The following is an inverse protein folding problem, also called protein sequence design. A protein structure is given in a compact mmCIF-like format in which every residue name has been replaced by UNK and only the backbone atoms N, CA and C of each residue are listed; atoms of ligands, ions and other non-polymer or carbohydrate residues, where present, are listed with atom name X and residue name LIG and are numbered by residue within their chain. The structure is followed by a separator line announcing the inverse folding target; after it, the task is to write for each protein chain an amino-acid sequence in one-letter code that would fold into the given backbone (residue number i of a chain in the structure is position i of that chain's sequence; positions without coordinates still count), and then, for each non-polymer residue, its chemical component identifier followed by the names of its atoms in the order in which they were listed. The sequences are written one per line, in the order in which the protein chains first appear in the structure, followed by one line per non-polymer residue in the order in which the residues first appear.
data_IF_637429932036
#
_entry.id   IF_637429932036
#
_cell.length_a   1.000
_cell.length_b   1.000
_cell.length_c   1.000
_cell.angle_alpha   90.00
_cell.angle_beta   90.00
_cell.angle_gamma   90.00
#
_symmetry.space_group_name_H-M   'P 1'
#
loop_
_entity.id
_entity.type
_entity.pdbx_description
1 polymer ?
#
# COMPACT_ATOMS: atom_id res chain seq x y z
N UNK A 1 26.10 -10.91 -2.48
CA UNK A 1 24.91 -10.68 -2.28
C UNK A 1 24.73 -10.58 -0.27
N UNK A 2 24.34 -9.65 0.07
CA UNK A 2 24.55 -9.20 1.79
C UNK A 2 22.97 -8.98 1.98
N UNK A 3 22.60 -9.38 2.72
CA UNK A 3 21.00 -8.73 3.68
C UNK A 3 21.40 -7.43 4.58
N UNK A 4 20.65 -6.60 4.26
CA UNK A 4 20.58 -5.54 5.11
C UNK A 4 19.41 -5.87 6.09
N UNK A 5 18.22 -6.34 5.53
CA UNK A 5 17.09 -7.00 6.61
C UNK A 5 16.01 -7.71 5.60
N UNK A 6 15.91 -8.69 6.32
CA UNK A 6 14.54 -9.29 5.51
C UNK A 6 14.00 -10.02 6.25
N UNK A 7 12.58 -10.35 5.80
CA UNK A 7 11.38 -11.38 6.12
C UNK A 7 11.22 -12.15 5.31
N UNK A 8 11.26 -13.72 5.68
CA UNK A 8 11.21 -14.64 5.10
C UNK A 8 9.46 -15.18 4.53
N UNK A 9 8.55 -14.94 5.93
CA UNK A 9 6.80 -14.98 5.77
C UNK A 9 6.08 -14.47 6.90
N UNK A 10 5.72 -13.26 6.45
CA UNK A 10 4.40 -12.81 6.72
C UNK A 10 3.08 -12.33 6.43
N UNK A 11 2.53 -12.72 6.79
CA UNK A 11 0.86 -13.13 7.01
C UNK A 11 0.63 -11.66 6.76
N UNK A 12 -0.28 -11.35 5.51
CA UNK A 12 -1.16 -10.03 5.63
C UNK A 12 -2.69 -10.26 5.34
N UNK A 13 -3.10 -9.70 5.92
CA UNK A 13 -4.65 -9.89 5.76
C UNK A 13 -5.29 -8.55 4.95
N UNK A 14 -6.06 -9.34 4.10
CA UNK A 14 -6.60 -8.01 3.11
C UNK A 14 -7.01 -6.80 4.00
N UNK A 15 -6.10 -6.01 2.99
CA UNK A 15 -6.11 -4.45 3.50
C UNK A 15 -6.62 -3.50 2.44
N UNK A 16 -7.20 -4.12 0.87
CA UNK A 16 -7.30 -2.97 -0.09
C UNK A 16 -8.81 -3.86 -1.09
N UNK A 17 -9.29 -3.30 -1.72
CA UNK A 17 -10.53 -3.32 -2.59
C UNK A 17 -10.46 -2.66 -3.74
N UNK A 18 -11.36 -2.53 -4.37
CA UNK A 18 -12.04 -1.36 -5.17
C UNK A 18 -13.65 -0.74 -4.97
N UNK A 19 -13.42 0.26 -5.63
CA UNK A 19 -14.58 0.95 -5.79
C UNK A 19 -15.91 -0.27 -6.36
N UNK A 20 -16.97 0.52 -5.91
CA UNK A 20 -18.25 -0.57 -6.82
C UNK A 20 -18.95 0.99 -7.02
N UNK A 21 -18.53 1.45 -7.72
CA UNK A 21 -19.47 3.00 -8.33
C UNK A 21 -18.12 3.61 -8.60
N UNK A 22 -18.52 4.59 -9.63
CA UNK A 22 -17.86 5.82 -10.20
C UNK A 22 -17.60 6.89 -8.66
N UNK A 23 -16.49 7.24 -8.47
CA UNK A 23 -16.56 8.10 -7.28
C UNK A 23 -16.68 9.54 -7.75
N UNK A 24 -17.57 10.70 -7.74
CA UNK A 24 -17.40 11.99 -9.01
C UNK A 24 -16.31 13.06 -7.65
N UNK A 25 -15.35 13.70 -8.18
CA UNK A 25 -15.12 14.81 -7.34
C UNK A 25 -16.22 15.30 -6.40
N UNK A 26 -16.06 16.29 -5.32
CA UNK A 26 -16.55 16.18 -4.41
C UNK A 26 -17.65 15.34 -3.80
N UNK A 27 -17.94 13.80 -3.81
CA UNK A 27 -18.39 13.00 -3.31
C UNK A 27 -18.36 12.88 -2.06
N UNK A 28 -19.06 13.06 -1.43
CA UNK A 28 -19.32 12.22 0.10
C UNK A 28 -19.49 10.71 0.26
N UNK A 29 -20.49 9.67 -0.66
CA UNK A 29 -20.51 8.47 -0.40
C UNK A 29 -19.26 7.62 -1.19
N UNK A 30 -18.85 6.84 -0.47
CA UNK A 30 -17.96 6.07 -0.98
C UNK A 30 -18.45 5.10 -0.86
N UNK A 31 -18.35 3.78 -1.83
CA UNK A 31 -18.80 2.51 -1.58
C UNK A 31 -17.81 1.49 -2.89
N UNK A 32 -17.60 0.44 -1.53
CA UNK A 32 -16.21 -0.30 -1.76
C UNK A 32 -17.19 -1.44 -2.40
N UNK A 33 -16.41 -2.41 -2.93
CA UNK A 33 -17.19 -3.71 -3.69
C UNK A 33 -16.85 -4.84 -2.18
N UNK A 34 -16.18 -4.70 -1.36
CA UNK A 34 -15.48 -5.40 -0.32
C UNK A 34 -15.76 -5.02 1.07
N UNK A 35 -15.83 -5.90 2.18
CA UNK A 35 -15.97 -5.02 3.64
C UNK A 35 -14.13 -5.18 4.03
N UNK A 36 -13.61 -4.32 4.22
CA UNK A 36 -12.13 -4.47 4.29
C UNK A 36 -11.93 -3.34 5.44
N UNK A 37 -12.80 -2.04 5.52
CA UNK A 37 -11.94 -1.20 5.72
C UNK A 37 -13.40 -0.74 7.38
N UNK A 38 -12.90 0.11 7.69
CA UNK A 38 -14.13 0.34 9.14
C UNK A 38 -14.32 2.06 9.09
N UNK A 39 -15.20 2.59 9.51
CA UNK A 39 -15.55 4.01 9.48
C UNK A 39 -14.15 5.18 10.23
N UNK A 40 -13.94 6.16 9.61
CA UNK A 40 -12.97 6.96 10.15
C UNK A 40 -11.59 6.37 9.54
N UNK A 41 -11.20 5.25 9.02
CA UNK A 41 -10.32 4.68 8.50
C UNK A 41 -9.91 6.01 7.16
N UNK A 42 -8.76 5.69 7.11
CA UNK A 42 -8.08 6.53 5.82
C UNK A 42 -7.67 5.20 4.88
N UNK A 43 -7.99 6.34 3.78
CA UNK A 43 -8.08 5.03 2.24
C UNK A 43 -7.31 5.66 1.25
N UNK A 44 -6.93 5.24 0.21
CA UNK A 44 -6.43 5.92 -0.61
C UNK A 44 -6.98 5.73 -1.94
N UNK A 45 -7.01 6.51 -3.13
CA UNK A 45 -7.74 5.98 -4.58
C UNK A 45 -6.58 6.59 -4.80
N UNK A 46 -6.16 6.30 -6.53
CA UNK A 46 -4.48 6.88 -6.78
C UNK A 46 -3.78 7.65 -6.00
N UNK A 47 -3.60 9.04 -6.05
CA UNK A 47 -2.83 9.36 -5.58
C UNK A 47 -3.66 10.75 -4.25
N UNK A 48 -5.13 10.26 -4.19
CA UNK A 48 -6.06 11.04 -3.47
C UNK A 48 -5.87 10.27 -2.05
N UNK A 49 -6.15 10.79 -1.23
CA UNK A 49 -6.30 10.15 0.59
C UNK A 49 -7.49 11.19 0.87
N UNK A 50 -8.69 9.76 1.45
CA UNK A 50 -10.21 10.00 1.87
C UNK A 50 -9.81 9.63 3.32
N UNK A 51 -10.55 10.12 4.20
CA UNK A 51 -10.80 9.86 5.44
C UNK A 51 -12.29 9.57 5.24
N UNK A 52 -12.82 8.04 5.88
CA UNK A 52 -14.09 7.26 5.42
C UNK A 52 -14.43 7.88 6.73
N UNK A 53 -16.34 8.21 5.91
CA UNK A 53 -17.05 8.42 6.89
C UNK A 53 -17.94 7.09 8.11
N UNK A 54 -19.47 7.77 8.59
CA UNK A 54 -19.97 6.68 8.77
C UNK A 54 -20.60 5.42 8.17
N UNK A 55 -20.41 4.32 8.21
CA UNK A 55 -21.06 2.66 7.95
C UNK A 55 -21.66 2.56 8.48
N UNK A 56 -22.66 1.50 8.06
CA UNK A 56 -23.57 0.59 8.83
C UNK A 56 -23.41 -0.75 8.03
N UNK A 57 -22.57 -1.56 7.30
CA UNK A 57 -22.38 -2.39 6.34
C UNK A 57 -21.24 -2.66 5.79
N UNK A 58 -19.85 -1.83 6.25
CA UNK A 58 -18.49 -1.74 5.85
C UNK A 58 -18.47 -1.79 4.17
N UNK A 59 -19.59 -1.03 3.60
CA UNK A 59 -19.43 -1.32 2.06
C UNK A 59 -20.00 0.02 1.76
N UNK A 60 -20.94 0.73 2.25
CA UNK A 60 -20.82 1.86 2.03
C UNK A 60 -20.61 3.36 2.78
N UNK A 61 -20.09 4.24 3.00
CA UNK A 61 -19.43 5.14 3.81
C UNK A 61 -19.56 6.37 3.32
N UNK A 62 -20.73 6.70 4.32
CA UNK A 62 -21.40 8.15 4.10
C UNK A 62 -20.26 9.16 4.89
N UNK A 63 -20.50 10.56 4.34
CA UNK A 63 -19.51 11.91 5.34
C UNK A 63 -18.38 11.73 5.13
N UNK A 64 -17.45 11.49 4.35
CA UNK A 64 -16.16 10.91 3.58
C UNK A 64 -15.48 12.55 3.70
N UNK A 65 -14.35 12.44 4.10
CA UNK A 65 -13.56 13.95 3.94
C UNK A 65 -12.75 13.44 2.67
N UNK A 66 -12.66 14.53 1.08
CA UNK A 66 -12.14 14.05 0.43
C UNK A 66 -10.78 14.93 0.02
N UNK A 67 -9.92 14.82 -0.41
CA UNK A 67 -8.64 15.39 -0.26
C UNK A 67 -7.83 15.62 1.17
N UNK A 68 -7.88 14.65 1.88
CA UNK A 68 -7.46 14.26 2.95
C UNK A 68 -5.70 14.40 3.15
N UNK A 69 -5.18 14.77 3.80
CA UNK A 69 -3.86 14.83 4.01
C UNK A 69 -2.83 15.59 3.19
N UNK A 70 -3.64 16.64 2.51
CA UNK A 70 -3.11 17.64 1.82
C UNK A 70 -3.26 16.90 0.32
N UNK A 71 -3.96 15.98 -0.26
CA UNK A 71 -3.95 15.50 -1.58
C UNK A 71 -5.34 16.19 -2.25
N UNK A 72 -5.20 15.73 -3.74
CA UNK A 72 -6.14 16.34 -4.64
C UNK A 72 -7.81 15.99 -4.12
N UNK A 73 -8.79 16.27 -4.26
CA UNK A 73 -10.04 15.70 -4.14
C UNK A 73 -10.32 15.31 -6.17
N UNK A 74 -10.56 14.32 -6.78
CA UNK A 74 -10.33 14.12 -8.62
C UNK A 74 -11.44 13.37 -8.60
N UNK A 75 -11.76 13.00 -9.96
CA UNK A 75 -12.70 11.75 -10.40
C UNK A 75 -11.98 10.52 -10.33
N UNK A 76 -12.89 9.43 -10.01
CA UNK A 76 -11.75 8.25 -9.90
C UNK A 76 -13.37 6.94 -10.58
N UNK A 77 -12.69 6.37 -11.40
CA UNK A 77 -13.43 5.06 -11.94
C UNK A 77 -14.48 4.32 -10.96
N UNK A 78 -14.78 3.38 -11.81
CA UNK A 78 -15.14 2.17 -11.04
C UNK A 78 -14.85 1.14 -11.18
N UNK A 79 -14.13 0.50 -10.12
CA UNK A 79 -13.09 -0.79 -10.03
C UNK A 79 -11.66 -0.26 -9.59
N UNK A 80 -11.87 0.98 -9.57
CA UNK A 80 -10.64 1.31 -8.99
C UNK A 80 -9.90 0.98 -8.02
N UNK A 81 -8.67 1.04 -7.61
CA UNK A 81 -8.24 0.28 -5.79
C UNK A 81 -8.59 1.04 -5.18
N UNK A 82 -8.64 0.67 -4.17
CA UNK A 82 -8.89 1.34 -2.76
C UNK A 82 -8.38 0.76 -1.82
N UNK A 83 -7.18 1.34 -1.31
CA UNK A 83 -5.68 0.71 -0.64
C UNK A 83 -6.34 1.21 0.78
N UNK A 84 -5.92 0.26 2.00
CA UNK A 84 -5.53 1.31 3.34
C UNK A 84 -4.57 2.38 2.71
N UNK A 85 -4.61 3.98 3.58
CA UNK A 85 -3.62 4.57 3.23
C UNK A 85 -2.39 4.25 4.07
N UNK A 86 -2.28 3.36 5.21
CA UNK A 86 -1.11 3.60 5.90
C UNK A 86 -0.48 1.80 5.16
N UNK A 87 -1.05 0.49 4.67
CA UNK A 87 -0.89 -0.29 4.07
C UNK A 87 -0.22 -1.24 5.25
N UNK A 88 0.35 -2.54 4.37
CA UNK A 88 0.66 -3.50 5.87
C UNK A 88 2.36 -3.32 5.85
N UNK A 89 2.78 -3.02 6.91
CA UNK A 89 4.57 -2.85 6.74
C UNK A 89 4.66 -4.56 6.81
N UNK A 90 5.72 -4.74 5.88
CA UNK A 90 6.82 -6.06 5.65
C UNK A 90 7.78 -5.89 6.60
N UNK A 91 8.04 -4.92 5.97
CA UNK A 91 9.66 -4.61 7.17
C UNK A 91 9.79 -2.92 6.70
N UNK A 92 10.49 -3.07 8.06
CA UNK A 92 11.53 -1.29 7.98
C UNK A 92 12.93 -1.62 8.29
N UNK A 93 13.77 -0.68 7.70
CA UNK A 93 15.34 -0.34 8.44
C UNK A 93 15.49 1.00 8.72
N UNK A 94 15.81 1.39 9.71
CA UNK A 94 16.36 2.69 9.91
C UNK A 94 18.02 2.20 9.47
N UNK A 95 18.89 3.31 8.31
CA UNK A 95 20.32 3.56 7.98
C UNK A 95 21.02 4.22 8.83
N UNK A 96 21.94 3.66 9.04
CA UNK A 96 23.53 4.56 9.68
C UNK A 96 23.95 5.01 8.53
N UNK A 97 23.59 4.91 7.59
CA UNK A 97 24.75 6.18 6.55
C UNK A 97 26.32 5.32 5.99
N UNK A 98 25.82 4.08 6.83
CA UNK A 98 27.65 3.16 6.74
C UNK A 98 26.99 2.12 5.70
N UNK A 99 25.53 1.69 5.41
CA UNK A 99 25.29 0.73 4.31
C UNK A 99 24.01 1.73 3.27
N UNK A 100 24.52 0.71 1.85
CA UNK A 100 24.01 0.89 0.68
C UNK A 100 23.18 0.03 0.11
N UNK A 101 22.01 0.44 -0.52
CA UNK A 101 20.86 -0.38 -1.15
C UNK A 101 21.42 -0.95 -2.08
N UNK A 102 21.42 -1.92 -2.67
CA UNK A 102 21.58 -2.11 -3.93
C UNK A 102 20.26 -2.47 -4.69
N UNK A 103 19.06 -3.63 -3.86
CA UNK A 103 17.89 -3.98 -4.42
C UNK A 103 16.70 -4.14 -3.28
N UNK A 104 15.88 -4.25 -3.92
CA UNK A 104 14.44 -4.58 -2.92
C UNK A 104 13.91 -5.55 -3.80
N UNK A 105 13.64 -6.80 -3.02
CA UNK A 105 12.78 -7.95 -3.46
C UNK A 105 11.69 -8.02 -2.39
N UNK A 106 10.51 -8.08 -3.29
CA UNK A 106 9.10 -7.96 -2.64
C UNK A 106 8.04 -9.67 -3.27
N UNK A 107 7.67 -10.54 -2.42
CA UNK A 107 7.05 -11.59 -3.24
C UNK A 107 6.02 -12.18 -2.17
N UNK A 108 5.21 -12.44 -2.98
CA UNK A 108 3.62 -13.16 -2.53
C UNK A 108 3.19 -14.63 -2.99
N UNK A 109 2.59 -15.35 -2.25
CA UNK A 109 1.58 -16.22 -3.61
C UNK A 109 0.76 -15.80 -4.12
N UNK A 110 0.17 -14.48 -3.92
CA UNK A 110 -0.64 -14.25 -4.49
C UNK A 110 -0.40 -12.68 -5.63
N UNK A 111 -1.55 -11.95 -6.50
CA UNK A 111 -0.94 -10.66 -7.21
C UNK A 111 -1.33 -9.62 -5.59
N UNK A 112 -0.38 -8.72 -5.41
CA UNK A 112 -0.23 -7.75 -4.64
C UNK A 112 -0.10 -6.69 -5.39
N UNK A 113 -0.26 -4.94 -4.28
CA UNK A 113 0.62 -3.84 -4.64
C UNK A 113 1.61 -3.61 -3.55
N UNK A 114 2.74 -3.25 -3.52
CA UNK A 114 3.68 -3.41 -2.68
C UNK A 114 3.93 -1.71 -2.82
N UNK A 115 4.67 -1.40 -1.70
CA UNK A 115 4.92 0.19 -1.24
C UNK A 115 6.23 0.55 -0.80
N UNK A 116 6.96 1.43 -1.20
CA UNK A 116 8.01 1.75 -0.99
C UNK A 116 8.26 3.28 -0.20
N UNK A 117 8.04 3.36 1.02
CA UNK A 117 7.89 4.50 2.41
C UNK A 117 9.35 4.92 2.55
N UNK A 118 9.67 6.12 2.47
CA UNK A 118 10.66 6.84 2.85
C UNK A 118 10.15 7.77 4.14
N UNK A 119 10.87 7.81 5.00
CA UNK A 119 10.91 8.82 6.07
C UNK A 119 9.49 9.23 6.31
N UNK A 120 8.28 8.24 5.91
CA UNK A 120 6.93 8.35 6.30
C UNK A 120 6.16 8.98 4.73
N UNK A 121 6.98 9.20 4.41
CA UNK A 121 6.61 9.76 2.78
C UNK A 121 6.92 7.97 1.42
N UNK A 122 5.43 7.70 0.98
CA UNK A 122 5.30 6.84 0.03
C UNK A 122 5.94 7.35 -1.28
N UNK A 123 6.75 6.61 -1.51
CA UNK A 123 7.55 7.34 -3.02
C UNK A 123 7.19 6.34 -4.50
N UNK A 124 7.24 5.26 -3.89
CA UNK A 124 7.01 3.98 -5.03
C UNK A 124 6.03 3.08 -4.40
N UNK A 125 5.05 2.44 -5.50
CA UNK A 125 4.14 1.69 -5.50
C UNK A 125 3.43 1.09 -6.57
N UNK A 126 4.38 -0.13 -7.34
CA UNK A 126 4.33 -0.59 -8.33
C UNK A 126 3.26 -2.02 -7.93
N UNK A 127 2.83 -2.59 -8.88
CA UNK A 127 1.47 -3.46 -8.17
C UNK A 127 2.39 -4.95 -9.33
N UNK A 128 2.35 -6.30 -8.36
CA UNK A 128 2.50 -7.29 -9.46
C UNK A 128 1.47 -7.88 -10.39
N UNK A 129 2.06 -8.83 -11.16
CA UNK A 129 0.70 -9.46 -11.98
C UNK A 129 0.63 -10.70 -11.90
N UNK A 130 -0.31 -11.55 -12.14
CA UNK A 130 -0.87 -13.13 -11.80
C UNK A 130 0.66 -13.89 -12.32
N UNK A 131 1.02 -13.23 -13.64
CA UNK A 131 2.39 -14.17 -13.78
C UNK A 131 3.40 -13.85 -13.49
N UNK A 132 3.80 -12.66 -12.40
CA UNK A 132 4.86 -12.25 -11.91
C UNK A 132 4.65 -11.70 -10.42
N UNK A 133 4.58 -12.88 -9.24
CA UNK A 133 4.42 -12.90 -7.95
C UNK A 133 5.73 -12.27 -7.42
N UNK A 134 6.43 -11.86 -7.79
CA UNK A 134 7.59 -11.09 -7.52
C UNK A 134 8.41 -9.97 -8.02
N UNK A 135 8.58 -9.01 -7.29
CA UNK A 135 8.84 -7.44 -7.54
C UNK A 135 10.20 -7.08 -7.39
N UNK A 136 11.02 -7.20 -8.12
CA UNK A 136 12.87 -6.93 -7.80
C UNK A 136 13.09 -5.21 -8.37
N UNK A 137 13.49 -4.55 -7.45
CA UNK A 137 13.74 -3.46 -7.60
C UNK A 137 14.87 -2.69 -7.67
N UNK A 138 15.92 -3.18 -8.56
CA UNK A 138 17.16 -3.45 -8.47
C UNK A 138 17.35 -1.20 -8.40
N UNK A 139 18.48 -0.96 -7.61
CA UNK A 139 18.84 0.67 -7.35
C UNK A 139 20.31 0.26 -7.80
N UNK A 140 20.86 2.03 -8.56
CA UNK A 140 22.13 2.38 -8.30
C UNK A 140 22.35 1.91 -7.06
N UNK A 141 23.77 1.82 -6.57
CA UNK A 141 23.85 1.94 -5.07
C UNK A 141 23.71 3.07 -4.50
N UNK A 142 22.21 3.05 -3.85
CA UNK A 142 21.96 4.28 -3.04
C UNK A 142 22.22 3.92 -1.54
N UNK A 143 23.12 5.08 -1.22
CA UNK A 143 23.07 4.82 0.57
C UNK A 143 22.21 6.37 1.05
N UNK A 144 21.06 5.79 1.76
CA UNK A 144 20.34 6.57 2.57
C UNK A 144 20.86 7.47 3.17
N UNK A 145 20.62 8.43 3.09
CA UNK A 145 21.34 9.81 4.82
C UNK A 145 21.03 8.71 6.26
N UNK A 146 22.34 8.99 6.79
CA UNK A 146 22.32 8.49 8.59
C UNK A 146 20.75 8.84 9.09
N UNK A 147 19.61 8.20 9.75
CA UNK A 147 18.76 7.69 10.39
C UNK A 147 17.38 7.78 9.64
N UNK A 148 17.61 7.86 7.96
CA UNK A 148 16.70 7.40 7.30
C UNK A 148 16.19 6.62 7.48
N UNK A 149 14.80 6.17 7.36
CA UNK A 149 14.10 4.93 7.31
C UNK A 149 13.64 4.58 6.06
N UNK A 150 13.46 3.29 5.64
CA UNK A 150 12.84 2.78 4.70
C UNK A 150 12.14 1.82 5.35
N UNK A 151 10.56 1.52 4.55
CA UNK A 151 9.64 0.46 5.30
C UNK A 151 8.81 -0.13 3.59
N UNK A 152 9.24 -1.01 3.57
CA UNK A 152 8.72 -1.73 2.56
C UNK A 152 7.14 -2.10 3.00
N UNK A 153 5.75 -1.59 2.58
CA UNK A 153 4.57 -2.00 2.41
C UNK A 153 4.08 -2.87 1.92
N UNK A 154 3.08 -3.24 1.99
CA UNK A 154 1.74 -4.07 0.89
C UNK A 154 0.32 -4.09 1.31
N UNK A 155 -0.58 -4.38 -0.09
CA UNK A 155 -1.81 -4.23 -0.29
C UNK A 155 -2.06 -5.48 -0.66
N UNK A 156 -2.80 -6.19 0.08
CA UNK A 156 -3.50 -7.37 -0.54
C UNK A 156 -4.90 -7.19 -0.45
N UNK A 157 -5.21 -7.14 -1.83
CA UNK A 157 -6.96 -7.37 -2.23
C UNK A 157 -7.28 -8.12 -2.22
N UNK A 158 -8.76 -7.93 -1.26
CA UNK A 158 -10.02 -8.73 -0.54
C UNK A 158 -9.97 -10.05 -1.56
N UNK A 159 -10.46 -9.43 -2.81
CA UNK A 159 -10.94 -10.29 -3.92
C UNK A 159 -10.00 -11.68 -4.74
N UNK A 160 -8.46 -11.25 -4.60
CA UNK A 160 -7.19 -12.18 -4.46
C UNK A 160 -7.41 -13.69 -3.46
N UNK A 161 -7.09 -12.25 -1.81
CA UNK A 161 -7.31 -13.76 -0.98
C UNK A 161 -7.73 -12.86 0.55
N UNK A 162 -8.22 -13.68 1.50
CA UNK A 162 -7.89 -13.16 2.86
C UNK A 162 -7.18 -12.88 3.46
N UNK A 163 -5.96 -13.30 3.27
CA UNK A 163 -4.53 -13.45 4.00
C UNK A 163 -3.55 -14.35 2.99
N UNK A 164 -2.91 -13.96 2.59
CA UNK A 164 -1.45 -13.80 1.91
C UNK A 164 -0.34 -14.07 3.07
N UNK A 165 1.15 -14.77 2.27
CA UNK A 165 2.53 -14.91 2.98
C UNK A 165 3.38 -14.17 1.57
N UNK A 166 3.84 -13.02 2.33
CA UNK A 166 4.41 -11.99 1.80
C UNK A 166 6.20 -12.76 2.23
N UNK A 167 6.85 -12.27 1.28
CA UNK A 167 8.71 -12.31 1.87
C UNK A 167 8.42 -10.82 1.06
N UNK A 168 9.77 -10.37 1.68
CA UNK A 168 10.67 -9.14 1.47
C UNK A 168 11.94 -9.05 2.16
N UNK A 169 12.66 -8.49 0.98
CA UNK A 169 14.50 -8.19 1.47
C UNK A 169 14.90 -7.13 1.03
N UNK A 170 15.75 -6.18 1.59
CA UNK A 170 16.65 -5.30 1.30
C UNK A 170 18.08 -5.57 1.53
N UNK A 171 18.91 -5.35 -0.06
CA UNK A 171 19.91 -5.81 -0.41
C UNK A 171 20.95 -4.69 -0.05
N UNK A 172 22.57 -5.60 -0.38
CA UNK A 172 23.52 -4.03 -0.36
C UNK A 172 24.17 -4.71 -0.71
#
# INVERSE_FOLDING_TARGET
MQFITSVAAKVVKANATVLDGALAQGATTVVVAHDVFTAVQSVRIGEEQITLGSTSDNLTFTGCTRGAASTTDTDHADGQEVLDADGAELLSHTFDGSTYLSAIRISANVQFTCGIEQDGTLRYMPRSSHSQMELILPTARYQPAGSSILTLLAWLRRDEAEEADFSAEMQS
#
